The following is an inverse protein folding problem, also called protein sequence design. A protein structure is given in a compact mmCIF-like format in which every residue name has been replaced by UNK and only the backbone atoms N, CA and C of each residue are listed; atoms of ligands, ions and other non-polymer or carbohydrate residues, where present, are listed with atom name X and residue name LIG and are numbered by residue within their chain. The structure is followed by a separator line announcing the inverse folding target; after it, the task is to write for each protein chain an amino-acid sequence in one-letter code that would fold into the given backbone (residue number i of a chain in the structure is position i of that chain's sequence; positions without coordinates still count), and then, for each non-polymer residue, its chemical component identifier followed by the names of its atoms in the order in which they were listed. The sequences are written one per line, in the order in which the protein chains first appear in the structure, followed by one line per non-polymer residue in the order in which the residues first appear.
data_IF_517727811037
#
_entry.id   IF_517727811037
#
_cell.length_a   1.000
_cell.length_b   1.000
_cell.length_c   1.000
_cell.angle_alpha   90.00
_cell.angle_beta   90.00
_cell.angle_gamma   90.00
#
_symmetry.space_group_name_H-M   'P 1'
#
loop_
_entity.id
_entity.type
_entity.pdbx_description
1 polymer ?
#
# COMPACT_ATOMS: atom_id res chain seq x y z
N UNK A 1 4.77 -4.18 10.24
CA UNK A 1 5.92 -4.10 9.82
C UNK A 1 6.38 -4.70 11.76
N UNK A 2 5.70 -4.72 12.38
CA UNK A 2 5.92 -4.37 13.88
C UNK A 2 6.49 -5.22 14.48
N UNK A 3 5.94 -6.48 14.38
CA UNK A 3 6.51 -7.82 14.93
C UNK A 3 8.10 -7.96 14.37
N UNK A 4 9.02 -7.36 13.80
CA UNK A 4 10.42 -6.99 13.53
C UNK A 4 11.21 -5.93 14.05
N UNK A 5 10.33 -4.60 14.36
CA UNK A 5 10.48 -3.83 15.33
C UNK A 5 10.24 -3.89 16.71
N UNK A 6 9.56 -4.55 17.46
CA UNK A 6 9.21 -5.06 19.01
C UNK A 6 10.91 -6.44 19.06
N UNK A 7 11.04 -7.29 18.06
CA UNK A 7 12.20 -8.18 17.89
C UNK A 7 13.16 -7.34 18.23
N UNK A 8 13.73 -6.14 17.36
CA UNK A 8 14.71 -5.54 17.45
C UNK A 8 14.88 -5.02 18.50
N UNK A 9 13.85 -4.14 19.83
CA UNK A 9 13.85 -3.54 20.46
C UNK A 9 14.03 -4.40 21.99
N UNK A 10 13.36 -5.73 21.97
CA UNK A 10 13.74 -6.58 22.91
C UNK A 10 15.12 -7.33 22.79
N UNK A 11 16.15 -7.27 21.90
CA UNK A 11 17.05 -7.54 22.05
C UNK A 11 18.10 -6.55 22.03
N UNK A 12 17.76 -5.22 21.87
CA UNK A 12 18.58 -4.08 22.15
C UNK A 12 19.16 -3.61 20.89
N UNK A 13 18.52 -4.09 19.77
CA UNK A 13 18.97 -3.70 18.53
C UNK A 13 18.45 -2.21 18.04
N UNK A 14 18.69 -1.12 16.70
CA UNK A 14 18.82 -0.19 16.69
C UNK A 14 17.50 -0.70 15.41
N UNK A 15 16.54 0.86 15.38
CA UNK A 15 15.35 0.62 14.74
C UNK A 15 15.45 -0.38 12.83
N UNK A 16 16.56 0.85 12.18
CA UNK A 16 17.20 0.37 11.37
C UNK A 16 17.16 -1.08 10.77
N UNK A 17 17.48 -1.55 11.47
CA UNK A 17 17.65 -3.65 11.40
C UNK A 17 16.31 -4.06 11.02
N UNK A 18 15.26 -3.47 11.50
CA UNK A 18 14.15 -4.12 11.21
C UNK A 18 13.46 -4.16 10.38
N UNK A 19 13.65 -3.63 9.04
CA UNK A 19 13.13 -3.96 7.95
C UNK A 19 13.47 -4.00 7.37
N UNK A 20 15.15 -4.44 7.33
CA UNK A 20 15.88 -5.49 6.72
C UNK A 20 15.63 -7.07 7.33
N UNK A 21 15.24 -7.18 8.24
CA UNK A 21 14.87 -8.49 9.07
C UNK A 21 13.22 -8.55 8.79
N UNK A 22 12.58 -7.66 9.12
CA UNK A 22 11.39 -8.16 7.84
C UNK A 22 11.18 -8.43 6.75
N UNK A 23 11.97 -7.48 6.03
CA UNK A 23 12.35 -8.18 4.51
C UNK A 23 12.64 -9.35 3.96
N UNK A 24 13.66 -9.84 4.82
CA UNK A 24 14.36 -11.64 4.73
C UNK A 24 13.35 -12.45 5.35
N UNK A 25 12.37 -12.27 6.34
CA UNK A 25 11.19 -12.53 7.03
C UNK A 25 10.39 -13.54 6.16
N UNK A 26 10.20 -12.39 5.14
CA UNK A 26 9.60 -12.96 4.01
C UNK A 26 9.89 -13.50 2.86
N UNK A 27 11.00 -12.95 2.55
CA UNK A 27 11.22 -14.26 1.02
C UNK A 27 12.00 -15.40 1.65
N UNK A 28 11.17 -15.82 2.84
CA UNK A 28 11.73 -17.29 3.19
C UNK A 28 12.06 -18.47 2.08
N UNK A 29 11.49 -18.59 1.42
CA UNK A 29 11.56 -19.39 -0.25
C UNK A 29 12.37 -19.00 -1.43
N UNK A 30 12.62 -17.34 -1.19
CA UNK A 30 14.01 -16.64 -2.17
C UNK A 30 15.03 -16.58 -1.53
N UNK A 31 16.23 -18.02 -1.79
CA UNK A 31 17.38 -17.58 -1.31
C UNK A 31 18.25 -16.83 -1.83
N UNK A 32 17.68 -16.16 -2.95
CA UNK A 32 18.57 -15.27 -4.07
C UNK A 32 18.40 -13.72 -3.71
N UNK A 33 16.87 -13.22 -2.90
CA UNK A 33 16.81 -12.52 -2.65
C UNK A 33 17.14 -11.80 -1.43
N UNK A 34 17.34 -13.24 -0.44
CA UNK A 34 17.50 -12.99 1.02
C UNK A 34 19.21 -12.65 1.27
N UNK A 35 19.56 -13.28 -0.14
CA UNK A 35 21.07 -13.44 -0.61
C UNK A 35 21.07 -11.81 -0.60
N UNK A 36 20.53 -10.94 -1.53
CA UNK A 36 20.48 -9.29 -1.95
C UNK A 36 20.47 -8.51 -0.40
N UNK A 37 19.70 -9.09 -0.20
CA UNK A 37 19.44 -8.69 1.89
C UNK A 37 20.59 -8.53 2.91
N UNK A 38 20.87 -9.71 2.67
CA UNK A 38 22.38 -9.70 3.50
C UNK A 38 23.35 -8.89 3.05
N UNK A 39 23.12 -8.76 2.10
CA UNK A 39 24.59 -7.59 1.14
C UNK A 39 24.17 -6.38 1.34
N UNK A 40 22.95 -6.01 1.33
CA UNK A 40 22.72 -4.52 1.63
C UNK A 40 22.68 -4.36 3.59
N UNK A 41 22.71 -5.02 4.51
CA UNK A 41 22.91 -5.27 5.56
C UNK A 41 25.15 -4.83 5.85
N UNK A 42 25.35 -5.92 5.12
CA UNK A 42 26.79 -5.50 4.93
C UNK A 42 27.34 -4.51 4.58
N UNK A 43 26.48 -4.30 2.73
CA UNK A 43 27.13 -2.68 2.53
C UNK A 43 26.56 -1.49 3.40
N UNK A 44 25.70 -1.82 4.35
CA UNK A 44 25.33 0.24 5.09
C UNK A 44 26.39 -0.56 6.24
N UNK A 45 26.71 -1.57 7.44
CA UNK A 45 27.52 -1.51 8.03
C UNK A 45 29.46 -1.00 7.31
N UNK A 46 29.40 -1.22 6.17
CA UNK A 46 30.67 -0.61 5.44
C UNK A 46 30.76 0.79 5.43
N UNK A 47 29.48 0.85 4.82
CA UNK A 47 29.40 2.70 4.41
C UNK A 47 29.58 3.93 5.20
N UNK A 48 28.86 3.15 6.36
CA UNK A 48 29.15 3.49 7.70
C UNK A 48 30.32 3.75 8.49
N UNK A 49 31.54 3.13 8.16
CA UNK A 49 32.88 2.55 8.71
C UNK A 49 33.05 1.48 9.70
N UNK A 50 31.58 1.05 9.93
CA UNK A 50 31.64 0.25 10.77
C UNK A 50 32.61 -0.95 11.18
N UNK A 51 33.32 -1.27 11.77
CA UNK A 51 35.17 -1.95 11.77
C UNK A 51 35.71 -1.77 10.80
N UNK A 52 35.65 -0.79 9.77
CA UNK A 52 36.65 -1.13 8.09
C UNK A 52 37.79 -0.12 8.93
N UNK A 53 39.38 -1.05 9.13
CA UNK A 53 40.39 -0.38 9.09
C UNK A 53 40.76 0.05 7.56
N UNK A 54 41.28 1.55 7.78
CA UNK A 54 41.52 2.28 6.74
C UNK A 54 42.21 1.69 5.50
N UNK A 55 42.63 0.41 5.99
CA UNK A 55 43.95 -0.13 4.48
C UNK A 55 43.69 -1.60 3.42
N UNK A 56 42.35 -1.51 3.85
CA UNK A 56 42.10 -2.96 2.95
C UNK A 56 41.36 -2.61 1.88
N UNK A 57 41.62 -2.86 0.83
CA UNK A 57 40.82 -2.63 -0.81
C UNK A 57 39.59 -3.79 -0.51
N UNK A 58 39.15 -4.50 -0.09
CA UNK A 58 38.45 -5.90 0.08
C UNK A 58 37.34 -5.54 1.16
N UNK A 59 36.16 -6.04 0.86
CA UNK A 59 35.31 -6.37 1.36
C UNK A 59 35.37 -6.78 2.91
N UNK A 60 34.76 -6.35 4.43
CA UNK A 60 35.07 -7.25 5.63
C UNK A 60 34.00 -7.90 6.02
N UNK A 61 34.67 -9.11 6.45
CA UNK A 61 33.56 -10.30 6.84
C UNK A 61 33.53 -9.76 8.08
N UNK A 62 31.78 -9.59 8.64
CA UNK A 62 31.48 -9.61 9.65
C UNK A 62 30.82 -10.68 11.00
N UNK A 63 31.13 -10.69 11.54
CA UNK A 63 31.25 -11.19 12.61
C UNK A 63 29.96 -10.72 13.71
N UNK A 64 29.03 -10.65 13.87
CA UNK A 64 27.99 -10.04 15.14
C UNK A 64 27.92 -10.72 16.52
N UNK A 65 27.13 -10.05 17.30
CA UNK A 65 27.13 -10.89 19.07
C UNK A 65 26.42 -12.02 18.94
N UNK A 66 26.55 -12.78 19.90
CA UNK A 66 25.30 -13.96 19.76
C UNK A 66 23.75 -14.20 19.63
N UNK A 67 23.66 -12.57 20.59
CA UNK A 67 21.74 -12.17 20.36
C UNK A 67 21.91 -12.04 18.84
N UNK A 68 22.85 -11.11 18.35
CA UNK A 68 22.21 -10.81 16.98
C UNK A 68 22.44 -11.83 16.00
N UNK A 69 23.52 -12.77 16.33
CA UNK A 69 23.40 -14.03 15.28
C UNK A 69 22.73 -15.17 15.61
N UNK A 70 21.98 -15.12 16.58
CA UNK A 70 20.65 -16.08 16.41
C UNK A 70 19.11 -15.30 15.98
N UNK A 71 19.06 -14.10 15.70
CA UNK A 71 18.20 -12.98 15.28
C UNK A 71 18.49 -13.53 13.51
N UNK A 72 19.90 -13.01 13.06
CA UNK A 72 19.63 -13.06 11.37
C UNK A 72 19.68 -14.41 11.33
N UNK A 73 20.69 -15.60 11.95
CA UNK A 73 20.29 -17.03 11.58
C UNK A 73 19.52 -16.88 11.29
N UNK A 74 17.80 -16.88 12.28
CA UNK A 74 16.69 -17.18 12.04
C UNK A 74 15.93 -16.65 10.69
N UNK A 75 16.47 -15.47 10.05
CA UNK A 75 16.02 -15.11 9.18
C UNK A 75 16.93 -15.10 8.12
N UNK A 76 18.06 -15.57 7.81
CA UNK A 76 19.23 -16.11 7.23
C UNK A 76 19.57 -17.40 6.82
N UNK A 77 19.60 -17.76 5.37
CA UNK A 77 19.81 -19.99 5.16
C UNK A 77 21.51 -19.80 5.93
N UNK A 78 21.62 -20.90 6.23
CA UNK A 78 23.04 -21.58 6.81
C UNK A 78 24.16 -21.61 5.78
N UNK A 79 23.75 -20.99 4.59
CA UNK A 79 25.05 -21.11 3.69
C UNK A 79 25.02 -19.40 2.99
N UNK A 80 24.60 -18.78 4.03
CA UNK A 80 24.32 -17.35 4.15
C UNK A 80 25.32 -16.82 4.77
N UNK A 81 24.58 -16.86 6.39
CA UNK A 81 24.77 -16.79 7.76
C UNK A 81 26.30 -17.99 8.02
N UNK A 82 27.85 -17.64 7.86
CA UNK A 82 28.79 -18.72 8.42
C UNK A 82 28.31 -19.13 9.91
N UNK A 83 27.59 -20.73 10.06
CA UNK A 83 27.21 -21.05 11.23
C UNK A 83 28.78 -21.37 12.28
N UNK A 84 29.69 -21.42 11.70
CA UNK A 84 31.39 -21.40 12.26
C UNK A 84 31.51 -19.86 12.06
N UNK A 85 32.46 -19.22 12.82
CA UNK A 85 32.82 -17.87 12.41
C UNK A 85 34.06 -17.66 11.89
N UNK A 86 34.71 -17.41 10.55
CA UNK A 86 35.03 -17.20 9.66
C UNK A 86 36.63 -16.92 10.74
N UNK A 87 37.65 -17.67 10.32
CA UNK A 87 38.98 -17.47 10.95
C UNK A 87 40.30 -17.20 10.49
N UNK A 88 39.59 -15.85 8.78
CA UNK A 88 40.50 -15.45 8.27
C UNK A 88 40.79 -14.24 8.72
N UNK A 89 42.07 -13.40 8.26
CA UNK A 89 42.58 -12.01 8.68
C UNK A 89 41.76 -11.04 8.39
N UNK A 90 40.39 -11.11 7.83
CA UNK A 90 39.92 -9.68 7.45
C UNK A 90 38.52 -9.76 7.96
N UNK A 91 38.48 -10.39 9.17
CA UNK A 91 37.15 -10.45 9.86
C UNK A 91 36.87 -9.70 11.28
N UNK A 92 35.89 -9.06 11.01
CA UNK A 92 35.05 -7.62 11.45
C UNK A 92 34.31 -7.81 12.85
N UNK A 93 35.20 -8.32 14.08
CA UNK A 93 33.72 -8.65 15.02
C UNK A 93 33.02 -7.13 15.43
N UNK A 94 31.91 -7.44 15.27
CA UNK A 94 30.71 -5.94 15.54
C UNK A 94 30.14 -5.62 16.86
N UNK A 95 30.44 -4.85 17.96
CA UNK A 95 29.06 -5.05 18.59
C UNK A 95 27.89 -4.32 18.87
N UNK A 96 27.34 -4.31 19.59
CA UNK A 96 25.87 -4.09 19.74
C UNK A 96 26.22 -2.38 19.24
N UNK A 97 26.82 -1.67 19.97
CA UNK A 97 26.80 -0.43 20.10
C UNK A 97 27.42 -0.22 18.39
N UNK A 98 28.53 -0.60 18.24
CA UNK A 98 28.86 -0.19 16.43
C UNK A 98 27.42 -0.59 15.84
N UNK A 99 26.91 -1.67 15.89
CA UNK A 99 24.86 -1.27 14.87
C UNK A 99 24.75 -0.32 15.48
N UNK A 100 24.43 0.76 16.57
CA UNK A 100 23.88 2.08 17.03
C UNK A 100 25.10 3.15 16.04
N UNK A 101 25.75 2.83 15.90
CA UNK A 101 26.30 4.08 14.97
C UNK A 101 26.36 4.24 13.94
N UNK A 102 25.07 3.16 13.05
CA UNK A 102 24.78 3.38 11.86
C UNK A 102 23.53 4.08 12.15
N UNK A 103 23.24 5.32 11.14
CA UNK A 103 22.23 5.86 11.65
C UNK A 103 20.89 5.43 11.10
N UNK A 104 19.55 5.92 11.63
CA UNK A 104 18.31 5.04 11.59
C UNK A 104 18.08 5.69 9.84
N UNK A 105 18.00 6.78 10.09
CA UNK A 105 17.52 7.55 8.43
C UNK A 105 18.35 7.15 7.11
N UNK A 106 17.78 7.25 6.39
CA UNK A 106 18.78 7.35 4.82
C UNK A 106 19.14 8.44 4.49
N UNK A 107 20.48 8.92 4.72
CA UNK A 107 21.12 10.00 3.97
C UNK A 107 20.61 10.55 2.71
N UNK A 108 20.51 11.72 2.29
CA UNK A 108 20.16 11.99 0.48
C UNK A 108 20.95 11.60 -0.23
N UNK A 109 22.11 11.14 0.01
CA UNK A 109 23.47 10.88 -1.31
C UNK A 109 24.18 10.03 -0.44
N UNK A 110 25.48 9.25 -1.15
CA UNK A 110 26.13 8.13 -1.00
C UNK A 110 27.37 9.00 -0.22
N UNK A 111 27.45 9.85 0.54
CA UNK A 111 28.23 10.29 0.90
C UNK A 111 29.07 9.86 2.31
N UNK A 112 30.08 9.46 2.55
CA UNK A 112 31.11 8.87 3.95
C UNK A 112 30.42 9.19 5.15
N UNK A 113 29.90 8.16 6.10
CA UNK A 113 29.68 9.08 7.40
C UNK A 113 30.92 9.59 8.11
N UNK A 114 31.04 11.23 8.16
CA UNK A 114 31.40 11.63 8.08
C UNK A 114 32.08 11.45 10.00
N UNK A 115 32.93 10.81 10.80
CA UNK A 115 33.04 11.19 12.15
C UNK A 115 33.41 12.20 12.68
N UNK A 116 32.42 12.48 13.29
CA UNK A 116 32.37 13.52 14.09
C UNK A 116 33.06 13.27 15.76
N UNK A 117 34.67 14.26 15.73
CA UNK A 117 35.22 14.25 17.04
C UNK A 117 34.82 14.23 18.43
N UNK A 118 35.18 13.84 19.08
CA UNK A 118 35.02 13.75 20.82
C UNK A 118 35.39 15.34 21.25
N UNK A 119 33.88 14.96 21.93
CA UNK A 119 33.83 16.40 23.49
C UNK A 119 33.49 15.23 24.89
N UNK A 120 34.15 15.40 25.78
CA UNK A 120 34.01 14.96 26.62
C UNK A 120 33.05 15.49 27.85
N UNK A 121 33.07 14.23 29.22
CA UNK A 121 32.34 14.92 30.46
C UNK A 121 31.21 15.62 30.17
N UNK A 122 29.97 15.00 31.69
CA UNK A 122 30.17 13.98 32.47
C UNK A 122 28.99 14.66 34.12
N UNK A 123 28.93 13.51 34.65
CA UNK A 123 27.66 13.62 36.01
C UNK A 123 26.34 14.25 35.62
N UNK A 124 25.63 13.10 36.48
CA UNK A 124 24.47 13.96 36.61
C UNK A 124 24.18 14.48 38.04
N UNK A 125 23.31 15.25 39.27
CA UNK A 125 22.28 14.19 39.45
C UNK A 125 21.00 14.76 39.94
N UNK A 126 19.88 14.03 39.87
CA UNK A 126 17.90 13.91 40.52
C UNK A 126 17.74 14.68 41.52
N UNK A 127 16.68 15.29 41.89
CA UNK A 127 15.46 15.35 42.97
C UNK A 127 14.20 15.23 42.50
N UNK A 128 13.90 14.70 43.27
CA UNK A 128 11.93 14.49 43.15
C UNK A 128 11.68 14.60 44.21
N UNK A 129 10.12 16.04 44.38
CA UNK A 129 9.13 15.52 45.59
C UNK A 129 8.33 17.26 44.88
N UNK A 130 6.74 16.46 45.03
CA UNK A 130 5.77 16.32 45.48
C UNK A 130 4.69 17.56 46.29
N UNK A 131 3.54 17.39 45.98
CA UNK A 131 2.89 18.10 47.23
C UNK A 131 1.18 17.69 46.47
N UNK A 132 0.25 17.43 47.61
CA UNK A 132 -1.11 17.31 47.44
C UNK A 132 -2.14 18.48 48.00
N UNK A 133 -3.25 18.73 47.49
CA UNK A 133 -4.23 19.53 48.38
C UNK A 133 -5.89 18.81 47.52
N UNK A 134 -7.03 18.56 48.06
CA UNK A 134 -8.22 18.18 48.35
C UNK A 134 -8.68 18.45 49.89
N UNK A 135 -10.43 18.34 50.20
CA UNK A 135 -11.55 19.26 49.55
C UNK A 135 -12.10 20.09 50.73
N UNK A 136 -13.09 20.66 50.49
CA UNK A 136 -14.70 20.09 51.12
C UNK A 136 -15.64 20.32 50.61
N UNK A 137 -16.77 19.53 50.19
CA UNK A 137 -18.21 19.40 50.41
C UNK A 137 -19.77 20.40 50.23
N UNK A 138 -19.95 19.77 49.41
CA UNK A 138 -21.59 19.95 49.74
C UNK A 138 -22.86 19.98 48.78
N UNK A 139 -24.22 18.50 48.98
CA UNK A 139 -25.14 18.35 48.05
C UNK A 139 -26.32 18.89 48.89
N UNK A 140 -27.53 18.37 48.27
CA UNK A 140 -27.89 17.56 47.31
C UNK A 140 -29.48 18.23 46.59
N UNK A 141 -29.50 17.15 45.30
CA UNK A 141 -31.49 16.29 45.42
C UNK A 141 -31.34 15.63 43.91
N UNK A 142 -31.55 14.36 44.50
CA UNK A 142 -32.33 12.96 44.20
C UNK A 142 -33.40 13.85 42.54
N UNK A 143 -33.42 12.81 41.34
CA UNK A 143 -33.88 11.35 41.45
C UNK A 143 -34.09 11.01 40.01
N UNK A 144 -34.16 9.56 39.35
CA UNK A 144 -33.65 7.96 39.79
C UNK A 144 -33.53 7.32 38.51
N UNK A 145 -32.85 5.81 38.32
CA UNK A 145 -32.95 5.55 37.40
C UNK A 145 -33.03 3.60 37.32
N UNK A 146 -33.19 2.73 37.47
CA UNK A 146 -33.56 1.48 38.25
C UNK A 146 -32.79 0.46 37.86
N UNK A 147 -32.21 -0.27 38.29
CA UNK A 147 -31.01 -1.66 37.99
C UNK A 147 -31.75 -2.89 38.13
N UNK A 148 -31.41 -3.75 36.99
CA UNK A 148 -32.55 -5.30 36.88
C UNK A 148 -31.18 -6.31 36.10
N UNK A 149 -30.48 -6.98 37.01
CA UNK A 149 -30.26 -8.13 37.02
C UNK A 149 -30.25 -8.89 35.53
N UNK A 150 -28.72 -9.43 35.50
CA UNK A 150 -28.16 -10.15 34.39
C UNK A 150 -28.47 -11.72 34.60
N UNK A 151 -29.25 -12.87 33.34
CA UNK A 151 -29.40 -13.47 33.52
C UNK A 151 -28.22 -14.86 33.33
N UNK A 152 -28.32 -16.60 33.28
CA UNK A 152 -27.46 -17.34 34.04
C UNK A 152 -26.82 -17.71 32.80
N UNK A 153 -25.44 -18.41 32.80
CA UNK A 153 -25.10 -19.11 31.73
C UNK A 153 -25.18 -20.78 31.58
N UNK A 154 -26.17 -20.84 30.19
CA UNK A 154 -26.27 -21.67 29.56
C UNK A 154 -27.20 -21.16 27.91
N UNK A 155 -25.87 -21.35 27.06
CA UNK A 155 -26.41 -21.47 25.32
C UNK A 155 -25.73 -21.72 24.77
N UNK A 156 -25.78 -22.66 23.53
CA UNK A 156 -24.41 -22.56 22.71
C UNK A 156 -24.30 -21.94 21.22
N UNK A 157 -23.67 -20.76 21.75
CA UNK A 157 -24.21 -20.15 20.41
C UNK A 157 -21.93 -19.73 20.06
N UNK A 158 -21.26 -20.92 20.01
CA UNK A 158 -20.09 -20.64 19.42
C UNK A 158 -19.70 -21.74 18.26
N UNK A 159 -19.80 -21.70 16.99
CA UNK A 159 -18.93 -21.15 15.83
C UNK A 159 -19.54 -21.12 14.53
N UNK A 160 -19.97 -19.61 14.29
CA UNK A 160 -20.06 -19.38 13.11
C UNK A 160 -18.50 -18.77 12.95
N UNK A 161 -17.94 -19.15 11.80
CA UNK A 161 -16.61 -18.51 11.28
C UNK A 161 -16.49 -17.10 10.94
N UNK A 162 -15.68 -16.30 11.00
CA UNK A 162 -15.19 -15.57 10.61
C UNK A 162 -15.66 -15.36 9.06
N UNK A 163 -16.52 -15.10 8.34
CA UNK A 163 -16.36 -15.03 7.06
C UNK A 163 -15.75 -14.08 6.34
N UNK A 164 -14.77 -14.98 5.13
CA UNK A 164 -13.25 -13.98 4.89
C UNK A 164 -13.82 -13.16 3.67
N UNK A 165 -14.27 -11.79 3.87
CA UNK A 165 -14.91 -11.33 2.94
C UNK A 165 -13.45 -10.39 2.33
N UNK A 166 -12.43 -11.60 1.47
CA UNK A 166 -11.39 -10.83 0.75
C UNK A 166 -12.53 -11.30 -0.95
N UNK A 167 -12.16 -11.04 -1.63
CA UNK A 167 -12.05 -11.70 -3.16
C UNK A 167 -11.56 -12.96 -3.18
N UNK A 168 -12.38 -14.27 -3.18
CA UNK A 168 -11.21 -15.36 -3.17
C UNK A 168 -9.81 -15.40 -3.90
N UNK A 169 -8.84 -16.22 -3.03
CA UNK A 169 -7.64 -15.94 -3.56
C UNK A 169 -7.10 -16.83 -4.82
N UNK A 170 -8.13 -17.43 -5.59
CA UNK A 170 -8.46 -17.59 -7.02
C UNK A 170 -8.78 -16.58 -7.86
N UNK A 171 -8.55 -15.16 -7.65
CA UNK A 171 -9.22 -14.55 -8.44
C UNK A 171 -7.77 -13.96 -9.02
N UNK A 172 -8.22 -14.60 -10.88
CA UNK A 172 -6.71 -14.64 -11.45
C UNK A 172 -6.01 -13.22 -12.00
N UNK A 173 -6.29 -12.08 -11.01
CA UNK A 173 -5.31 -10.76 -11.57
C UNK A 173 -4.17 -10.70 -10.68
N UNK A 174 -3.83 -12.06 -10.57
CA UNK A 174 -2.29 -12.25 -10.04
C UNK A 174 -1.13 -13.19 -10.68
N UNK A 175 -2.23 -14.16 -11.08
CA UNK A 175 -1.30 -15.50 -11.94
C UNK A 175 -2.20 -15.59 -13.02
N UNK A 176 -1.47 -14.99 -13.98
CA UNK A 176 -1.36 -15.21 -15.38
C UNK A 176 0.35 -15.83 -16.04
N UNK A 177 0.57 -16.59 -16.03
CA UNK A 177 1.99 -16.95 -17.00
C UNK A 177 1.77 -16.63 -18.40
N UNK A 178 3.09 -16.55 -18.89
CA UNK A 178 3.00 -15.63 -20.28
C UNK A 178 3.22 -16.81 -21.40
N UNK A 179 1.17 -16.39 -21.59
CA UNK A 179 0.88 -15.95 -23.13
C UNK A 179 0.21 -17.77 -23.71
N UNK A 180 -0.29 -17.34 -24.97
CA UNK A 180 -0.35 -16.56 -26.16
C UNK A 180 -1.61 -16.02 -26.19
N UNK A 181 -2.07 -14.93 -27.13
CA UNK A 181 -2.95 -14.59 -28.22
C UNK A 181 -4.85 -14.58 -27.54
N UNK A 182 -5.29 -13.38 -26.51
CA UNK A 182 -6.35 -13.36 -26.93
C UNK A 182 -6.53 -11.26 -26.45
N UNK A 183 -5.96 -10.55 -27.31
CA UNK A 183 -6.07 -9.44 -27.34
C UNK A 183 -6.65 -8.69 -28.96
N UNK A 184 -6.79 -9.33 -29.74
CA UNK A 184 -6.81 -8.73 -30.86
C UNK A 184 -8.44 -8.55 -31.38
N UNK A 185 -9.24 -9.29 -30.46
CA UNK A 185 -10.92 -9.50 -30.52
C UNK A 185 -11.75 -8.47 -29.54
N UNK A 186 -11.05 -7.89 -29.42
CA UNK A 186 -12.22 -6.92 -28.75
C UNK A 186 -12.90 -5.45 -29.78
N UNK A 187 -12.97 -6.03 -30.98
CA UNK A 187 -12.93 -5.33 -32.34
C UNK A 187 -13.56 -6.07 -33.15
N UNK A 188 -14.01 -7.31 -33.18
CA UNK A 188 -14.86 -7.78 -33.97
C UNK A 188 -15.79 -9.05 -33.97
N UNK A 189 -16.93 -8.31 -33.85
CA UNK A 189 -17.99 -8.95 -34.93
C UNK A 189 -19.40 -7.97 -35.11
N UNK A 190 -19.48 -7.82 -36.17
CA UNK A 190 -20.08 -6.16 -36.88
C UNK A 190 -21.78 -6.36 -36.59
N UNK A 191 -22.67 -5.62 -35.53
CA UNK A 191 -24.03 -5.10 -36.04
C UNK A 191 -24.20 -4.08 -35.42
N UNK A 192 -23.57 -2.54 -36.07
CA UNK A 192 -23.93 -1.65 -35.69
C UNK A 192 -22.59 -0.91 -34.63
N UNK A 193 -21.72 0.06 -35.75
CA UNK A 193 -20.61 0.87 -35.23
C UNK A 193 -20.30 1.93 -34.31
N UNK A 194 -20.94 2.63 -33.89
CA UNK A 194 -21.32 3.70 -33.83
C UNK A 194 -21.47 3.91 -32.48
N UNK A 195 -21.59 3.65 -31.07
CA UNK A 195 -22.43 3.74 -30.37
C UNK A 195 -21.42 3.07 -28.92
N UNK A 196 -20.21 3.32 -29.01
CA UNK A 196 -19.12 3.68 -28.32
C UNK A 196 -19.04 4.75 -27.36
N UNK A 197 -19.27 5.00 -26.34
CA UNK A 197 -18.92 6.76 -25.53
C UNK A 197 -17.78 6.55 -25.53
N UNK A 198 -16.67 8.02 -25.77
CA UNK A 198 -15.01 8.35 -26.22
C UNK A 198 -14.98 8.75 -24.90
N UNK A 199 -15.39 9.12 -24.15
CA UNK A 199 -15.26 9.32 -22.58
C UNK A 199 -14.84 8.06 -21.71
N UNK A 200 -15.55 7.06 -21.82
CA UNK A 200 -15.24 6.22 -21.46
C UNK A 200 -14.93 4.73 -22.04
N UNK A 201 -14.64 4.75 -23.58
CA UNK A 201 -14.70 3.51 -24.33
C UNK A 201 -15.77 1.95 -23.93
N UNK A 202 -16.96 2.73 -22.84
CA UNK A 202 -17.88 1.66 -22.73
C UNK A 202 -19.09 1.76 -24.12
N UNK A 203 -19.60 0.44 -24.63
CA UNK A 203 -20.49 0.14 -25.07
C UNK A 203 -21.81 0.10 -24.41
N UNK A 204 -23.13 0.50 -25.27
CA UNK A 204 -24.61 0.88 -24.39
C UNK A 204 -24.57 0.30 -23.23
N UNK A 205 -25.49 0.91 -22.19
CA UNK A 205 -25.65 -0.33 -20.73
C UNK A 205 -26.47 -0.84 -21.22
N UNK A 206 -26.26 -2.45 -21.00
CA UNK A 206 -26.86 -3.97 -20.91
C UNK A 206 -27.20 -4.18 -20.08
N UNK A 207 -28.68 -3.80 -19.69
CA UNK A 207 -29.40 -4.00 -18.22
C UNK A 207 -30.21 -5.20 -18.28
N UNK A 208 -29.92 -6.20 -19.20
CA UNK A 208 -30.92 -7.51 -19.30
C UNK A 208 -29.99 -8.70 -18.94
N UNK A 209 -30.54 -9.36 -18.08
CA UNK A 209 -29.95 -10.74 -17.30
C UNK A 209 -29.09 -11.44 -18.76
N UNK A 210 -28.32 -12.02 -18.09
CA UNK A 210 -27.17 -13.25 -18.86
C UNK A 210 -28.27 -14.58 -19.27
N UNK A 211 -27.97 -15.90 -20.28
CA UNK A 211 -29.36 -16.35 -20.30
C UNK A 211 -28.42 -17.55 -19.28
N UNK A 212 -27.66 -17.98 -18.64
CA UNK A 212 -26.86 -18.52 -17.73
C UNK A 212 -26.82 -17.84 -16.09
N UNK A 213 -27.37 -16.77 -16.06
CA UNK A 213 -28.18 -16.14 -14.75
C UNK A 213 -28.53 -16.46 -13.45
N UNK A 214 -27.81 -17.18 -12.46
CA UNK A 214 -28.18 -17.81 -11.52
C UNK A 214 -28.91 -17.09 -10.34
N UNK A 215 -29.01 -16.04 -10.20
CA UNK A 215 -29.96 -14.85 -9.64
C UNK A 215 -30.51 -13.60 -9.86
N UNK A 216 -31.29 -12.80 -9.64
CA UNK A 216 -31.22 -11.41 -10.32
C UNK A 216 -30.85 -10.70 -9.16
N UNK A 217 -30.06 -9.99 -10.30
CA UNK A 217 -29.31 -8.81 -10.16
C UNK A 217 -30.49 -7.37 -10.25
N UNK A 218 -29.48 -6.19 -8.96
CA UNK A 218 -29.93 -4.86 -9.26
C UNK A 218 -29.72 -4.24 -10.47
N UNK A 219 -30.85 -3.81 -10.79
CA UNK A 219 -30.48 -2.54 -12.67
C UNK A 219 -30.80 -1.41 -11.80
N UNK A 220 -30.69 -1.48 -10.48
CA UNK A 220 -30.27 0.39 -10.09
C UNK A 220 -29.01 1.30 -10.30
N UNK A 221 -28.86 2.15 -10.64
CA UNK A 221 -27.67 2.59 -10.62
C UNK A 221 -27.06 3.76 -9.39
N UNK A 222 -25.67 4.19 -9.11
CA UNK A 222 -25.67 5.00 -8.19
C UNK A 222 -24.82 6.21 -8.93
N UNK A 223 -25.54 7.46 -8.07
CA UNK A 223 -24.55 8.71 -8.88
C UNK A 223 -23.71 9.05 -7.94
N UNK A 224 -22.29 9.06 -8.76
CA UNK A 224 -21.06 9.56 -8.34
C UNK A 224 -21.37 11.24 -7.67
N UNK A 225 -19.85 11.15 -6.83
CA UNK A 225 -19.71 12.61 -6.45
C UNK A 225 -18.73 13.20 -7.75
N UNK A 226 -18.50 12.64 -8.62
CA UNK A 226 -17.46 13.10 -9.90
C UNK A 226 -18.26 13.94 -10.76
N UNK A 227 -17.79 15.31 -11.03
CA UNK A 227 -18.66 16.03 -12.06
C UNK A 227 -18.15 15.46 -12.90
N UNK A 228 -19.02 15.48 -14.62
CA UNK A 228 -18.83 14.89 -15.70
C UNK A 228 -18.36 16.28 -16.40
N UNK A 229 -17.11 16.35 -17.48
CA UNK A 229 -16.81 17.47 -18.34
C UNK A 229 -18.18 17.80 -19.26
N UNK A 230 -18.48 18.88 -19.54
CA UNK A 230 -19.31 19.54 -20.35
C UNK A 230 -20.96 19.75 -20.01
N UNK A 231 -21.16 18.92 -19.00
CA UNK A 231 -22.80 18.91 -18.41
C UNK A 231 -22.59 18.89 -17.45
N UNK A 232 -23.96 19.21 -16.67
CA UNK A 232 -24.26 19.94 -14.88
C UNK A 232 -24.40 18.84 -14.26
N UNK A 233 -23.93 17.35 -14.66
CA UNK A 233 -24.07 16.15 -14.32
C UNK A 233 -23.20 15.16 -13.58
N UNK A 234 -23.30 14.81 -12.66
CA UNK A 234 -22.28 13.76 -11.91
C UNK A 234 -22.00 12.50 -12.91
N UNK A 235 -20.83 11.95 -13.37
CA UNK A 235 -20.97 10.58 -13.28
C UNK A 235 -21.70 9.66 -12.82
N UNK A 236 -22.23 8.20 -13.81
CA UNK A 236 -23.49 7.42 -12.72
C UNK A 236 -22.79 5.90 -13.00
N UNK A 237 -22.51 5.56 -11.67
CA UNK A 237 -21.87 4.23 -11.82
C UNK A 237 -22.92 2.98 -12.57
N UNK A 238 -22.40 1.77 -13.43
CA UNK A 238 -22.95 0.96 -13.18
C UNK A 238 -23.95 0.06 -12.46
N UNK A 239 -24.42 -0.78 -12.55
CA UNK A 239 -25.90 -1.48 -12.04
C UNK A 239 -25.24 -2.86 -11.99
N UNK A 240 -25.55 -3.35 -10.89
CA UNK A 240 -24.93 -4.81 -10.76
C UNK A 240 -25.41 -5.92 -12.26
N UNK A 241 -26.21 -6.08 -12.30
CA UNK A 241 -26.67 -6.65 -13.79
C UNK A 241 -25.89 -5.71 -14.85
N UNK A 242 -25.38 -4.83 -15.37
CA UNK A 242 -24.47 -3.97 -16.18
C UNK A 242 -22.95 -4.00 -15.82
N UNK A 243 -22.54 -4.53 -14.77
CA UNK A 243 -21.15 -5.07 -13.98
C UNK A 243 -20.88 -6.71 -14.39
N UNK A 244 -21.78 -7.01 -13.86
CA UNK A 244 -21.91 -8.85 -14.42
C UNK A 244 -21.88 -8.98 -15.80
N UNK A 245 -22.87 -8.15 -16.82
CA UNK A 245 -22.51 -8.25 -18.62
C UNK A 245 -21.44 -7.95 -18.88
N UNK A 246 -20.54 -6.85 -18.44
CA UNK A 246 -19.46 -6.26 -18.59
C UNK A 246 -18.22 -7.41 -17.73
N UNK A 247 -17.90 -8.09 -16.79
CA UNK A 247 -17.70 -9.46 -16.61
C UNK A 247 -17.39 -10.13 -17.31
N UNK A 248 -18.80 -11.03 -17.95
CA UNK A 248 -18.87 -11.86 -18.98
C UNK A 248 -18.58 -11.49 -20.20
N UNK A 249 -18.14 -10.41 -20.92
CA UNK A 249 -17.54 -9.73 -21.94
C UNK A 249 -16.16 -10.39 -21.76
N UNK A 250 -15.61 -9.64 -20.71
CA UNK A 250 -13.95 -9.98 -20.60
C UNK A 250 -13.29 -11.21 -20.17
N UNK A 251 -14.11 -12.05 -21.03
CA UNK A 251 -14.34 -13.92 -20.32
C UNK A 251 -14.41 -14.39 -18.82
N UNK A 252 -14.94 -13.78 -18.44
CA UNK A 252 -14.71 -13.88 -16.48
C UNK A 252 -16.41 -15.03 -16.88
N UNK A 253 -15.62 -16.15 -15.85
CA UNK A 253 -16.98 -17.14 -15.69
C UNK A 253 -17.28 -17.51 -14.09
N UNK A 254 -18.52 -16.96 -13.45
CA UNK A 254 -19.08 -17.34 -12.13
C UNK A 254 -18.73 -18.71 -12.12
N UNK A 255 -18.21 -19.37 -11.14
CA UNK A 255 -18.79 -21.19 -11.24
C UNK A 255 -20.10 -20.86 -9.83
N UNK A 256 -20.80 -21.89 -10.10
CA UNK A 256 -22.17 -21.93 -9.51
C UNK A 256 -21.99 -21.99 -7.87
N UNK A 257 -20.77 -21.94 -7.24
CA UNK A 257 -20.58 -22.62 -5.53
C UNK A 257 -20.10 -21.32 -4.90
N UNK A 258 -19.14 -19.99 -5.83
CA UNK A 258 -18.72 -19.30 -4.71
C UNK A 258 -19.28 -17.91 -4.55
N UNK A 259 -20.15 -17.82 -5.13
CA UNK A 259 -20.65 -16.32 -5.45
C UNK A 259 -22.53 -15.76 -4.97
N UNK A 260 -22.44 -15.64 -3.62
CA UNK A 260 -23.69 -14.96 -3.13
C UNK A 260 -24.47 -13.76 -3.70
N UNK A 261 -25.48 -13.17 -3.59
CA UNK A 261 -26.12 -12.24 -4.50
C UNK A 261 -25.80 -10.74 -3.72
N UNK A 262 -25.30 -11.18 -2.60
CA UNK A 262 -24.85 -10.09 -1.52
C UNK A 262 -23.50 -9.44 -1.90
N UNK A 263 -22.29 -10.83 -2.07
CA UNK A 263 -21.33 -10.14 -2.70
C UNK A 263 -20.94 -9.94 -4.48
N UNK A 264 -21.93 -9.50 -5.03
CA UNK A 264 -22.05 -8.54 -5.99
C UNK A 264 -22.00 -7.40 -5.53
N UNK A 265 -23.40 -7.26 -4.50
CA UNK A 265 -23.27 -5.76 -3.95
C UNK A 265 -22.63 -5.38 -3.49
N UNK A 266 -21.53 -6.12 -2.86
CA UNK A 266 -20.46 -6.01 -1.84
C UNK A 266 -19.50 -5.22 -2.86
N UNK A 267 -18.87 -5.86 -4.04
CA UNK A 267 -17.98 -6.26 -4.90
C UNK A 267 -18.25 -4.66 -5.65
N UNK A 268 -19.18 -4.04 -5.93
CA UNK A 268 -19.59 -3.14 -6.79
C UNK A 268 -19.84 -1.56 -5.42
N UNK A 269 -20.13 -1.58 -4.63
CA UNK A 269 -19.72 -1.08 -3.35
C UNK A 269 -18.71 -0.36 -3.02
N UNK A 270 -17.61 -1.44 -3.17
CA UNK A 270 -16.28 -1.38 -3.05
C UNK A 270 -15.63 -0.94 -4.26
N UNK A 271 -15.97 -1.11 -5.70
CA UNK A 271 -15.58 -0.47 -6.64
C UNK A 271 -15.96 1.18 -6.81
N UNK A 272 -17.04 1.64 -6.63
CA UNK A 272 -17.91 2.66 -6.21
C UNK A 272 -17.03 3.55 -5.52
N UNK A 273 -16.95 3.14 -4.01
CA UNK A 273 -15.85 3.62 -3.11
C UNK A 273 -13.96 4.31 -3.45
N UNK A 274 -13.60 2.67 -4.32
CA UNK A 274 -12.37 2.92 -4.84
C UNK A 274 -12.49 4.47 -5.74
N UNK A 275 -12.98 4.59 -6.58
CA UNK A 275 -13.76 5.29 -7.58
C UNK A 275 -13.35 7.42 -7.02
N UNK A 276 -14.37 7.25 -5.38
CA UNK A 276 -14.45 8.36 -5.07
C UNK A 276 -13.45 8.47 -4.63
N UNK A 277 -12.35 7.76 -3.89
CA UNK A 277 -11.13 7.92 -3.46
C UNK A 277 -10.48 8.47 -4.07
N UNK A 278 -10.15 7.66 -5.58
CA UNK A 278 -9.19 8.07 -6.93
C UNK A 278 -9.80 9.30 -7.14
N UNK A 279 -11.11 10.00 -6.80
CA UNK A 279 -11.19 11.35 -7.14
C UNK A 279 -11.12 12.59 -5.89
N UNK A 280 -10.89 12.05 -5.32
CA UNK A 280 -10.70 12.83 -3.39
C UNK A 280 -8.93 12.86 -4.07
N UNK A 281 -8.17 11.68 -3.60
CA UNK A 281 -6.55 12.21 -4.18
C UNK A 281 -6.51 12.86 -5.40
N UNK A 282 -7.55 12.84 -6.18
CA UNK A 282 -7.00 13.89 -7.70
C UNK A 282 -6.99 15.42 -7.16
N UNK A 283 -8.35 15.62 -5.98
CA UNK A 283 -8.93 16.76 -5.88
C UNK A 283 -7.71 17.32 -4.74
N UNK A 284 -6.63 16.51 -4.19
CA UNK A 284 -5.50 16.47 -3.52
C UNK A 284 -4.29 17.19 -4.28
N UNK A 285 -4.04 17.03 -5.32
CA UNK A 285 -3.55 17.30 -6.60
C UNK A 285 -4.04 18.87 -7.32
N UNK A 286 -4.81 18.88 -7.32
CA UNK A 286 -5.92 19.77 -8.03
C UNK A 286 -5.87 21.49 -7.10
N UNK A 287 -6.11 21.07 -5.54
CA UNK A 287 -5.74 22.03 -5.18
C UNK A 287 -4.97 23.17 -4.98
N UNK A 288 -3.68 22.34 -5.74
CA UNK A 288 -1.99 23.09 -5.86
C UNK A 288 -2.58 24.43 -7.10
N UNK A 289 -3.74 24.26 -7.65
CA UNK A 289 -4.05 24.74 -8.58
C UNK A 289 -5.56 25.24 -8.71
N UNK A 290 -6.35 25.28 -7.39
CA UNK A 290 -7.49 25.91 -6.87
C UNK A 290 -7.66 27.44 -7.57
N UNK A 291 -6.49 28.70 -7.68
CA UNK A 291 -7.11 29.48 -8.31
C UNK A 291 -6.85 29.49 -9.93
N UNK A 292 -6.77 28.32 -10.38
CA UNK A 292 -6.95 28.38 -12.13
C UNK A 292 -8.04 28.35 -12.90
N UNK A 293 -9.34 27.36 -11.97
CA UNK A 293 -10.86 26.90 -11.97
C UNK A 293 -10.98 26.99 -11.01
N UNK A 294 -12.06 28.20 -10.45
CA UNK A 294 -12.58 28.56 -9.00
C UNK A 294 -13.86 27.95 -8.94
N UNK A 295 -14.42 27.42 -10.30
CA UNK A 295 -15.57 26.31 -10.61
C UNK A 295 -15.29 24.93 -10.07
N UNK A 296 -13.94 24.78 -10.22
CA UNK A 296 -13.89 22.92 -9.84
C UNK A 296 -13.15 22.51 -11.02
N UNK A 297 -12.72 21.41 -11.29
CA UNK A 297 -12.05 20.59 -12.28
C UNK A 297 -13.21 18.98 -12.58
N UNK A 298 -13.04 18.83 -13.55
CA UNK A 298 -14.27 18.22 -14.02
C UNK A 298 -13.62 17.06 -14.72
N UNK A 299 -14.30 15.65 -14.49
CA UNK A 299 -13.92 14.73 -15.26
C UNK A 299 -14.25 14.41 -16.14
N UNK A 300 -13.37 14.77 -17.56
CA UNK A 300 -13.70 14.32 -19.24
C UNK A 300 -13.51 13.08 -19.65
N UNK A 301 -12.16 12.15 -19.19
CA UNK A 301 -12.45 10.90 -19.71
C UNK A 301 -11.85 10.02 -18.83
N UNK A 302 -12.01 8.78 -19.05
CA UNK A 302 -11.10 7.77 -18.20
C UNK A 302 -11.10 6.26 -18.78
N UNK A 303 -9.96 5.62 -18.78
CA UNK A 303 -9.67 4.46 -19.23
C UNK A 303 -8.82 3.38 -18.43
N UNK A 304 -8.85 2.16 -18.26
CA UNK A 304 -8.09 1.39 -17.58
C UNK A 304 -7.10 1.02 -18.72
N UNK A 305 -6.00 0.61 -17.79
CA UNK A 305 -4.87 0.16 -18.66
C UNK A 305 -3.60 -0.60 -17.73
N UNK A 306 -4.45 -1.85 -17.56
CA UNK A 306 -3.95 -2.68 -16.21
C UNK A 306 -2.38 -3.81 -17.28
N UNK A 307 -2.27 -3.17 -18.27
CA UNK A 307 -1.36 -4.26 -19.07
C UNK A 307 0.06 -3.21 -19.42
N UNK A 308 -0.26 -2.10 -18.81
CA UNK A 308 1.05 -1.25 -19.10
C UNK A 308 1.47 -0.34 -17.83
N UNK A 309 2.04 -1.56 -16.82
CA UNK A 309 2.88 -0.78 -15.84
C UNK A 309 3.33 0.59 -16.07
N UNK A 310 3.02 1.62 -14.92
CA UNK A 310 3.70 2.75 -15.09
C UNK A 310 5.39 2.93 -14.38
N UNK A 311 5.80 3.68 -15.22
CA UNK A 311 7.46 3.96 -15.06
C UNK A 311 7.68 3.85 -13.38
N UNK A 312 7.10 4.58 -12.56
CA UNK A 312 6.97 4.43 -11.23
C UNK A 312 6.88 2.84 -10.53
N UNK A 313 5.60 2.33 -10.89
CA UNK A 313 5.27 0.67 -10.54
C UNK A 313 6.55 -0.27 -11.15
N UNK A 314 7.12 -0.25 -12.57
CA UNK A 314 7.96 -0.78 -13.14
C UNK A 314 9.43 -0.71 -11.88
N UNK A 315 10.23 0.55 -11.74
CA UNK A 315 11.22 1.10 -10.47
C UNK A 315 10.44 0.18 -8.94
N UNK A 316 9.38 0.95 -8.61
CA UNK A 316 9.08 -0.21 -7.38
C UNK A 316 9.32 -1.51 -7.26
N UNK A 317 8.28 -2.21 -8.53
CA UNK A 317 8.78 -3.44 -8.49
C UNK A 317 10.28 -3.92 -8.92
N UNK A 318 11.12 -3.24 -9.49
CA UNK A 318 12.58 -3.67 -9.07
C UNK A 318 13.35 -4.00 -7.82
N UNK A 319 12.51 -2.77 -6.60
CA UNK A 319 13.38 -2.72 -5.57
C UNK A 319 12.82 -3.64 -4.76
N UNK A 320 11.84 -4.48 -4.91
CA UNK A 320 11.22 -5.61 -4.30
C UNK A 320 9.95 -5.55 -4.18
N UNK A 321 8.85 -4.49 -4.35
CA UNK A 321 7.66 -4.41 -4.20
C UNK A 321 6.75 -4.75 -5.21
N UNK A 322 5.67 -5.30 -4.67
CA UNK A 322 4.40 -5.69 -5.50
C UNK A 322 4.26 -4.61 -6.83
N UNK A 323 3.28 -5.17 -7.75
CA UNK A 323 2.96 -4.58 -8.90
C UNK A 323 1.70 -3.87 -8.58
N UNK A 324 1.16 -3.22 -8.92
CA UNK A 324 -0.28 -2.41 -8.90
C UNK A 324 -1.26 -3.75 -9.70
N UNK A 325 -2.00 -4.31 -8.77
CA UNK A 325 -3.05 -5.03 -10.02
C UNK A 325 -4.36 -4.66 -11.13
N UNK A 326 -4.34 -3.25 -11.01
CA UNK A 326 -4.73 -2.30 -12.10
C UNK A 326 -3.89 -1.24 -11.90
N UNK A 327 -4.16 -0.12 -13.34
CA UNK A 327 -4.30 0.87 -13.08
C UNK A 327 -4.86 1.64 -14.14
N UNK A 328 -5.50 3.27 -13.82
CA UNK A 328 -6.09 3.64 -14.94
C UNK A 328 -5.60 5.03 -15.69
N UNK A 329 -5.73 5.17 -16.25
CA UNK A 329 -5.34 6.93 -17.17
C UNK A 329 -7.09 8.01 -16.67
N UNK A 330 -6.81 9.15 -16.31
CA UNK A 330 -7.90 9.53 -16.36
C UNK A 330 -7.70 11.24 -16.59
N UNK A 331 -8.56 11.66 -17.77
CA UNK A 331 -7.79 13.29 -18.13
C UNK A 331 -9.00 14.01 -17.18
N UNK A 332 -8.52 14.58 -16.40
CA UNK A 332 -9.09 15.85 -15.81
C UNK A 332 -9.28 16.75 -16.31
N UNK A 333 -10.30 18.16 -16.87
CA UNK A 333 -10.50 19.19 -17.13
C UNK A 333 -10.73 20.59 -16.23
N UNK A 334 -9.36 21.29 -16.21
CA UNK A 334 -9.45 22.58 -15.32
C UNK A 334 -9.76 23.39 -16.40
N UNK A 335 -10.87 24.33 -16.28
CA UNK A 335 -11.42 25.19 -17.25
C UNK A 335 -10.65 25.39 -18.44
N UNK A 336 -10.35 24.27 -18.96
CA UNK A 336 -10.27 24.29 -20.30
C UNK A 336 -8.82 23.27 -20.68
N UNK A 337 -8.11 23.37 -19.18
CA UNK A 337 -6.86 22.64 -19.41
C UNK A 337 -7.14 21.11 -18.86
N UNK A 338 -6.67 20.49 -20.00
CA UNK A 338 -6.83 18.83 -19.65
C UNK A 338 -4.91 18.53 -18.65
N UNK A 339 -5.36 18.07 -18.03
CA UNK A 339 -4.36 17.28 -17.07
C UNK A 339 -4.95 15.64 -16.94
N UNK A 340 -4.00 15.21 -17.61
CA UNK A 340 -3.91 13.64 -17.13
C UNK A 340 -3.29 12.74 -16.07
N UNK A 341 -4.20 12.55 -15.02
CA UNK A 341 -3.50 11.67 -14.28
C UNK A 341 -3.39 10.05 -14.48
N UNK A 342 -2.42 9.74 -13.59
CA UNK A 342 -1.76 8.41 -13.51
C UNK A 342 -2.51 7.54 -12.36
N UNK A 343 -3.26 6.71 -12.00
CA UNK A 343 -3.66 5.78 -10.85
C UNK A 343 -3.28 4.10 -10.88
N UNK A 344 -2.56 4.46 -10.31
CA UNK A 344 -1.84 2.86 -9.78
C UNK A 344 -2.97 2.41 -8.59
N UNK A 345 -3.15 0.97 -8.71
CA UNK A 345 -4.02 0.33 -7.43
C UNK A 345 -3.38 -1.19 -7.34
N UNK A 346 -2.80 -0.64 -5.88
CA UNK A 346 -2.22 -1.73 -4.97
C UNK A 346 -2.94 -2.29 -4.03
N UNK A 347 -2.97 -3.97 -3.48
CA UNK A 347 -3.32 -4.32 -2.41
C UNK A 347 -3.54 -3.90 -1.52
N UNK A 348 -3.84 -3.56 -0.21
CA UNK A 348 -3.95 -2.94 0.82
C UNK A 348 -4.44 -3.88 2.11
N UNK A 349 -4.62 -3.83 3.23
CA UNK A 349 -5.09 -4.26 4.20
C UNK A 349 -6.20 -3.43 4.68
N UNK A 350 -7.35 -5.02 4.72
CA UNK A 350 -8.45 -4.93 4.74
C UNK A 350 -9.03 -3.81 5.83
N UNK A 351 -9.49 -2.81 5.50
CA UNK A 351 -10.77 -1.97 6.70
C UNK A 351 -12.34 -2.48 6.53
N UNK A 352 -12.80 -3.33 7.48
CA UNK A 352 -13.89 -3.53 7.10
C UNK A 352 -15.30 -2.49 7.35
N UNK A 353 -14.57 -1.27 7.96
CA UNK A 353 -15.52 -0.05 8.65
C UNK A 353 -15.76 0.74 7.32
N UNK A 354 -14.68 0.94 6.88
CA UNK A 354 -14.71 2.03 5.44
C UNK A 354 -14.58 1.74 4.55
N UNK A 355 -14.80 0.11 4.32
CA UNK A 355 -14.78 -0.24 2.95
C UNK A 355 -13.41 -0.07 2.19
N UNK A 356 -12.10 0.05 2.66
CA UNK A 356 -10.77 0.03 2.09
C UNK A 356 -9.77 -0.74 2.17
N UNK A 357 -10.15 -1.30 0.88
CA UNK A 357 -9.25 -2.63 0.05
C UNK A 357 -8.34 -2.41 -0.76
N UNK A 358 -7.91 -0.71 -1.39
CA UNK A 358 -6.90 -1.29 -2.05
C UNK A 358 -5.87 0.24 -1.67
N UNK A 359 -4.43 0.47 -1.50
CA UNK A 359 -3.80 1.67 -1.83
C UNK A 359 -3.35 2.04 -3.01
N UNK A 360 -4.18 3.24 -3.35
CA UNK A 360 -3.67 4.34 -4.39
C UNK A 360 -2.51 4.76 -4.69
N UNK A 361 -1.54 4.91 -5.54
CA UNK A 361 -0.84 5.71 -5.80
C UNK A 361 -1.17 6.98 -7.06
N UNK A 362 -2.06 8.27 -6.64
CA UNK A 362 -2.38 8.75 -8.08
C UNK A 362 -1.42 9.97 -7.94
N UNK A 363 -1.22 10.73 -8.79
CA UNK A 363 -0.21 11.61 -9.42
C UNK A 363 -0.56 11.95 -10.72
N UNK A 364 -0.30 13.03 -11.38
CA UNK A 364 -0.47 13.84 -12.34
C UNK A 364 0.70 13.13 -13.52
N UNK A 365 0.49 12.98 -14.66
CA UNK A 365 1.03 12.31 -15.67
C UNK A 365 2.78 12.92 -16.20
N UNK A 366 3.68 12.88 -16.18
CA UNK A 366 4.64 13.47 -16.77
C UNK A 366 4.47 13.63 -18.33
N UNK A 367 3.37 14.56 -18.79
CA UNK A 367 2.94 14.91 -19.73
C UNK A 367 3.27 16.27 -19.88
N UNK A 368 3.72 17.01 -19.04
CA UNK A 368 3.58 18.54 -19.49
C UNK A 368 4.67 19.30 -18.09
N UNK A 369 5.51 19.97 -18.23
CA UNK A 369 6.10 20.50 -17.29
C UNK A 369 5.66 20.92 -16.17
N UNK A 370 4.72 21.54 -16.08
CA UNK A 370 3.50 21.56 -14.62
C UNK A 370 2.85 20.24 -14.28
N UNK A 371 2.88 19.37 -14.32
CA UNK A 371 3.05 17.93 -13.98
C UNK A 371 4.37 17.96 -13.40
N UNK A 372 5.67 17.61 -14.13
CA UNK A 372 6.70 17.71 -13.26
C UNK A 372 6.73 18.34 -12.21
N UNK A 373 6.49 19.58 -12.16
CA UNK A 373 6.82 20.68 -10.85
C UNK A 373 6.07 20.19 -9.94
N UNK A 374 4.96 19.54 -10.32
CA UNK A 374 3.85 20.00 -8.96
C UNK A 374 4.14 19.03 -8.22
N UNK A 375 4.67 17.51 -9.40
CA UNK A 375 4.84 16.35 -8.73
C UNK A 375 6.27 16.78 -7.67
N UNK A 376 7.38 17.52 -8.40
CA UNK A 376 8.93 18.02 -7.48
C UNK A 376 7.87 18.74 -5.90
N UNK A 377 7.16 19.84 -5.84
CA UNK A 377 6.72 20.33 -4.92
C UNK A 377 6.05 19.02 -4.04
N UNK A 378 4.97 18.68 -4.60
CA UNK A 378 4.75 17.68 -3.39
C UNK A 378 6.13 16.31 -2.64
N UNK A 379 6.83 16.04 -3.45
CA UNK A 379 7.90 15.12 -3.11
C UNK A 379 8.46 15.88 -1.96
N UNK A 380 9.31 17.43 -2.73
CA UNK A 380 9.72 18.35 -1.24
C UNK A 380 8.72 18.60 -0.51
N UNK A 381 7.54 18.94 -0.13
CA UNK A 381 6.38 18.77 0.81
C UNK A 381 6.61 17.60 1.85
N UNK A 382 6.67 16.61 1.10
CA UNK A 382 6.65 15.17 1.91
C UNK A 382 8.00 14.62 2.42
N UNK A 383 8.84 15.84 2.30
CA UNK A 383 10.31 15.41 2.32
C UNK A 383 10.76 16.41 3.50
N UNK A 384 10.07 17.65 3.71
CA UNK A 384 10.14 18.69 4.72
C UNK A 384 8.97 18.69 5.80
N UNK A 385 8.27 17.79 5.25
CA UNK A 385 7.00 17.33 6.55
C UNK A 385 7.77 16.29 7.12
#
# INVERSE_FOLDING_TARGET
MDSCVDLCLSFGLPAWMAPLLHAAKHLRSDVASRRKVYKLLQRRLRNCGVGVTADSGRSPTYVYPDEVKRLVRSVFPQDLCGYQDPTHPQVVYVTVEDLHRVPSDRPPHWTQCTMGASLTASASPTVRAEAMAVPPQGCPMHQDTPSIKAPPPECPMHQAQPVRVSPPSECPMHQASPGPAHQDRAYEFVKGANDIDPANMMPPPNQNPAPDQPFPLSVSREESTIPRHGISNNWVYPSEQMFWNAMLRKGWRWKEDDLAKDDMTNIIKIHNRNNEQAWEEILKWEALHAQECPCGPTLKKFGGKAKEYSPRARLRHWMGYELPFDRHDWIVDRCGHEVRYVIDYYDGEINKENYQFSILDVRPAFDSLGAVWDRMRVAWWRWTS
#
